data_IF_418600010833
#
_entry.id   IF_418600010833
#
_cell.length_a   1.000
_cell.length_b   1.000
_cell.length_c   1.000
_cell.angle_alpha   90.00
_cell.angle_beta   90.00
_cell.angle_gamma   90.00
#
_symmetry.space_group_name_H-M   'P 1'
#
loop_
_entity.id
_entity.type
_entity.pdbx_description
1 polymer ?
#
# COMPACT_ATOMS: atom_id res chain seq x y z
N UNK A 1 -6.34 -0.57 15.31
CA UNK A 1 -5.34 0.43 16.08
C UNK A 1 -5.01 0.69 14.73
N UNK A 2 -4.53 2.34 14.78
CA UNK A 2 -3.59 2.92 13.87
C UNK A 2 -2.38 2.43 14.23
N UNK A 3 -1.19 2.75 13.04
CA UNK A 3 0.36 2.52 13.32
C UNK A 3 0.80 2.98 14.71
N UNK A 4 0.50 4.56 14.82
CA UNK A 4 1.22 5.23 15.61
C UNK A 4 0.38 5.24 17.19
N UNK A 5 -0.54 4.95 17.40
CA UNK A 5 -1.40 4.20 18.68
C UNK A 5 -0.39 3.01 18.57
N UNK A 6 -0.19 2.27 18.25
CA UNK A 6 0.20 1.05 18.44
C UNK A 6 1.87 1.25 18.68
N UNK A 7 2.31 1.91 18.24
CA UNK A 7 3.67 2.20 18.61
C UNK A 7 4.03 3.25 19.85
N UNK A 8 3.66 4.24 19.94
CA UNK A 8 3.12 5.21 21.05
C UNK A 8 2.44 4.68 22.35
N UNK A 9 0.97 4.28 22.10
CA UNK A 9 -0.18 3.92 23.23
C UNK A 9 -0.62 5.21 23.52
N UNK A 10 -0.70 6.28 22.44
CA UNK A 10 -1.36 7.57 22.72
C UNK A 10 -1.94 7.42 21.11
N UNK A 11 -3.41 8.21 21.21
CA UNK A 11 -4.37 8.22 19.92
C UNK A 11 -3.13 9.08 19.23
N UNK A 12 -3.22 8.98 17.84
CA UNK A 12 -3.07 9.73 17.13
C UNK A 12 -3.35 11.36 16.92
N UNK A 13 -1.90 12.04 16.94
CA UNK A 13 -2.58 13.92 16.89
C UNK A 13 -2.11 13.85 15.83
N UNK A 14 -3.66 13.99 14.68
CA UNK A 14 -3.83 14.63 13.42
C UNK A 14 -3.34 16.48 13.66
N UNK A 15 -3.12 17.29 12.78
CA UNK A 15 -3.23 18.56 13.00
C UNK A 15 -4.41 19.31 13.72
N UNK A 16 -5.55 18.69 13.38
CA UNK A 16 -6.95 18.90 14.21
C UNK A 16 -7.05 18.92 15.42
N UNK A 17 -6.07 17.65 15.94
CA UNK A 17 -6.39 16.87 17.21
C UNK A 17 -5.40 17.72 18.26
N UNK A 18 -4.47 19.27 17.41
CA UNK A 18 -4.03 19.81 18.41
C UNK A 18 -4.69 20.55 19.54
N UNK A 19 -5.79 20.78 19.76
CA UNK A 19 -6.80 21.02 20.55
C UNK A 19 -7.05 20.51 21.99
N UNK A 20 -6.06 21.53 23.19
CA UNK A 20 -6.01 20.76 24.71
C UNK A 20 -7.59 20.96 24.48
N UNK A 21 -8.30 19.99 25.46
CA UNK A 21 -9.51 20.19 25.75
C UNK A 21 -10.52 21.80 26.61
N UNK A 22 -10.28 23.05 26.10
CA UNK A 22 -10.12 24.20 26.18
C UNK A 22 -9.75 24.74 24.43
N UNK A 23 -8.91 24.44 23.58
CA UNK A 23 -8.74 25.49 22.58
C UNK A 23 -9.97 25.37 21.40
N UNK A 24 -10.86 24.27 21.63
CA UNK A 24 -11.82 24.43 20.67
C UNK A 24 -12.82 25.84 20.84
N UNK A 25 -12.40 26.60 22.13
CA UNK A 25 -13.20 28.02 21.83
C UNK A 25 -12.47 28.72 21.20
N UNK A 26 -10.81 28.76 20.54
CA UNK A 26 -10.36 29.68 19.93
C UNK A 26 -10.66 29.68 18.58
N UNK A 27 -10.65 28.90 17.76
CA UNK A 27 -10.95 28.70 16.36
C UNK A 27 -12.78 28.70 16.71
N UNK A 28 -12.99 29.48 15.44
CA UNK A 28 -14.49 30.05 15.34
C UNK A 28 -15.23 28.62 14.27
N UNK A 29 -16.29 29.11 14.17
CA UNK A 29 -16.97 27.53 13.34
C UNK A 29 -16.75 27.63 11.94
N UNK A 30 -16.47 28.93 11.31
CA UNK A 30 -15.67 28.79 9.81
C UNK A 30 -14.58 28.03 9.46
N UNK A 31 -13.05 28.61 10.68
CA UNK A 31 -12.17 27.60 10.51
C UNK A 31 -12.65 25.97 10.94
N UNK A 32 -13.19 25.90 11.06
CA UNK A 32 -13.67 24.02 12.02
C UNK A 32 -13.81 23.74 10.51
N UNK A 33 -14.80 24.17 9.91
CA UNK A 33 -15.42 23.79 9.15
C UNK A 33 -14.73 23.72 7.45
N UNK A 34 -14.01 24.56 7.08
CA UNK A 34 -12.96 24.56 5.90
C UNK A 34 -11.80 24.16 6.15
N UNK A 35 -11.29 23.21 7.41
CA UNK A 35 -10.33 21.90 7.79
C UNK A 35 -10.92 21.09 7.79
N UNK A 36 -12.16 20.78 8.22
CA UNK A 36 -12.96 19.67 8.06
C UNK A 36 -13.35 19.00 6.33
N UNK A 37 -13.48 19.92 5.38
CA UNK A 37 -13.56 19.84 4.17
C UNK A 37 -12.13 19.35 3.86
N UNK A 38 -11.11 20.42 4.27
CA UNK A 38 -9.65 19.99 3.18
C UNK A 38 -9.53 18.94 4.05
N UNK A 39 -9.57 17.86 4.64
CA UNK A 39 -9.22 17.14 5.53
C UNK A 39 -10.13 15.95 4.93
N UNK A 40 -11.31 16.10 4.09
CA UNK A 40 -12.15 15.15 3.90
C UNK A 40 -11.60 14.76 2.40
N UNK A 41 -10.83 15.91 1.80
CA UNK A 41 -9.95 15.93 0.15
C UNK A 41 -9.31 15.11 0.57
N UNK A 42 -8.42 15.44 1.63
CA UNK A 42 -6.60 14.56 1.84
C UNK A 42 -7.25 13.28 2.15
N UNK A 43 -8.69 12.78 2.52
CA UNK A 43 -8.60 11.42 2.89
C UNK A 43 -9.09 10.37 1.45
N UNK A 44 -10.75 11.32 1.23
CA UNK A 44 -10.38 10.92 -0.67
C UNK A 44 -9.19 10.40 -1.36
N UNK A 45 -8.21 11.46 -1.49
CA UNK A 45 -6.92 11.92 -1.81
C UNK A 45 -6.13 10.09 -1.53
N UNK A 46 -5.93 9.94 -0.34
CA UNK A 46 -5.26 8.76 0.03
C UNK A 46 -5.61 7.37 -0.29
N UNK A 47 -7.34 7.60 -0.10
CA UNK A 47 -7.64 6.01 -0.71
C UNK A 47 -8.00 5.96 -1.97
N UNK A 48 -7.90 6.86 -3.18
CA UNK A 48 -7.80 6.75 -4.73
C UNK A 48 -6.78 5.98 -4.94
N UNK A 49 -5.08 6.67 -3.99
CA UNK A 49 -4.06 6.28 -3.91
C UNK A 49 -3.70 4.77 -3.71
N UNK A 50 -4.45 4.47 -2.69
CA UNK A 50 -4.17 3.17 -1.74
C UNK A 50 -4.85 2.10 -3.15
N UNK A 51 -6.01 2.22 -3.65
CA UNK A 51 -6.88 1.44 -4.98
C UNK A 51 -5.93 1.57 -5.78
N UNK A 52 -5.24 2.85 -6.43
CA UNK A 52 -4.45 2.33 -7.55
C UNK A 52 -3.34 1.79 -7.24
N UNK A 53 -2.38 1.75 -5.87
CA UNK A 53 -1.67 0.60 -5.64
C UNK A 53 -2.44 -0.84 -5.11
N UNK A 54 -3.50 -1.01 -5.20
CA UNK A 54 -3.83 -2.56 -4.80
C UNK A 54 -4.34 -2.94 -6.29
N UNK A 55 -5.20 -2.25 -7.20
CA UNK A 55 -5.02 -2.67 -8.94
C UNK A 55 -4.21 -2.72 -9.44
N UNK A 56 -2.69 -2.14 -8.93
CA UNK A 56 -1.56 -2.87 -9.86
C UNK A 56 -0.80 -3.84 -9.42
N UNK A 57 -0.95 -3.78 -8.06
CA UNK A 57 -0.70 -5.17 -7.39
C UNK A 57 -1.76 -6.65 -7.66
N UNK A 58 -2.86 -6.28 -7.50
CA UNK A 58 -3.69 -7.36 -8.17
C UNK A 58 -3.52 -7.65 -9.29
N UNK A 59 -3.49 -6.46 -10.45
CA UNK A 59 -3.27 -7.32 -11.64
C UNK A 59 -2.14 -8.07 -12.28
N UNK A 60 -0.80 -7.80 -11.44
CA UNK A 60 0.45 -8.52 -11.21
C UNK A 60 0.52 -9.41 -10.72
N UNK A 61 -0.91 -9.91 -9.77
CA UNK A 61 -0.72 -11.41 -8.90
C UNK A 61 -2.15 -12.14 -9.42
N UNK A 62 -2.49 -12.23 -10.70
CA UNK A 62 -3.21 -13.05 -11.29
C UNK A 62 -2.46 -14.70 -11.16
N UNK A 63 -3.35 -15.38 -10.24
CA UNK A 63 -2.89 -16.94 -10.77
C UNK A 63 -2.35 -17.29 -12.76
N UNK A 64 -1.65 -17.24 -12.75
CA UNK A 64 -0.83 -17.68 -13.88
C UNK A 64 -1.25 -19.74 -14.09
N UNK A 65 -2.67 -19.73 -14.47
CA UNK A 65 -2.82 -21.27 -14.95
C UNK A 65 -1.91 -21.22 -16.35
N UNK A 66 -1.48 -22.24 -16.35
CA UNK A 66 -0.97 -22.77 -17.32
C UNK A 66 -1.31 -24.29 -17.99
N UNK A 67 -1.07 -24.53 -19.51
CA UNK A 67 -1.82 -25.51 -20.00
C UNK A 67 -0.29 -26.80 -20.29
N UNK A 68 -0.29 -27.70 -20.12
CA UNK A 68 0.25 -28.43 -20.76
C UNK A 68 0.79 -28.27 -22.56
N UNK A 69 2.12 -27.76 -22.78
CA UNK A 69 2.79 -27.65 -23.83
C UNK A 69 3.17 -25.87 -24.15
N UNK A 70 2.40 -24.70 -23.13
CA UNK A 70 3.23 -23.69 -22.98
C UNK A 70 4.85 -23.40 -22.38
N UNK A 71 5.42 -22.33 -22.87
CA UNK A 71 6.66 -22.30 -22.90
C UNK A 71 6.68 -20.89 -21.43
N UNK A 72 7.55 -21.81 -20.36
CA UNK A 72 7.79 -20.66 -19.42
C UNK A 72 8.85 -19.88 -18.54
N UNK A 73 9.37 -18.77 -17.94
CA UNK A 73 10.69 -19.03 -17.81
C UNK A 73 10.13 -19.00 -16.49
N UNK A 74 11.18 -20.34 -15.70
CA UNK A 74 11.64 -20.37 -14.14
C UNK A 74 12.85 -19.45 -13.81
N UNK A 75 12.12 -18.49 -13.10
CA UNK A 75 13.31 -18.03 -11.94
C UNK A 75 13.83 -18.67 -10.86
N UNK A 76 15.28 -19.34 -11.92
CA UNK A 76 16.07 -19.83 -10.79
C UNK A 76 17.28 -18.61 -10.19
N UNK A 77 17.21 -19.39 -8.53
CA UNK A 77 18.03 -18.43 -8.15
C UNK A 77 19.52 -19.56 -7.80
N UNK A 78 20.43 -19.09 -9.01
CA UNK A 78 21.15 -19.59 -8.98
C UNK A 78 22.01 -19.25 -7.61
N UNK A 79 22.51 -19.87 -6.39
CA UNK A 79 23.56 -20.19 -5.15
C UNK A 79 25.22 -20.23 -5.97
N UNK A 80 25.74 -18.52 -5.57
CA UNK A 80 26.75 -18.51 -6.03
C UNK A 80 27.59 -19.13 -6.22
N UNK A 81 28.13 -19.58 -7.21
CA UNK A 81 29.11 -19.81 -8.21
C UNK A 81 30.03 -19.58 -9.37
N UNK A 82 31.07 -19.34 -9.45
CA UNK A 82 31.55 -18.85 -10.91
C UNK A 82 30.99 -19.06 -12.04
N UNK A 83 30.38 -19.72 -12.46
CA UNK A 83 29.94 -20.33 -13.51
C UNK A 83 28.44 -19.84 -14.65
N UNK A 84 28.08 -18.67 -14.63
CA UNK A 84 26.49 -18.26 -14.84
C UNK A 84 26.05 -18.62 -16.13
N UNK A 85 25.50 -19.75 -16.47
CA UNK A 85 24.52 -19.75 -17.70
C UNK A 85 22.80 -19.57 -17.22
N UNK A 86 22.37 -18.68 -18.31
CA UNK A 86 20.45 -18.75 -18.11
C UNK A 86 19.89 -20.34 -18.32
N UNK A 87 19.72 -20.83 -17.82
CA UNK A 87 19.19 -22.22 -18.06
C UNK A 87 17.68 -21.71 -18.49
N UNK A 88 17.17 -22.17 -20.21
CA UNK A 88 16.11 -22.45 -20.66
C UNK A 88 15.54 -23.52 -20.40
N UNK A 89 14.63 -24.01 -19.70
CA UNK A 89 14.79 -25.31 -19.69
C UNK A 89 12.80 -25.00 -19.69
N UNK A 90 12.17 -25.88 -20.44
CA UNK A 90 10.76 -26.30 -21.14
C UNK A 90 10.75 -27.30 -20.23
N UNK A 91 9.76 -26.69 -19.72
CA UNK A 91 9.10 -27.81 -18.46
C UNK A 91 8.62 -28.73 -19.04
N UNK A 92 8.61 -29.95 -19.55
CA UNK A 92 8.27 -31.15 -20.66
C UNK A 92 7.05 -31.68 -19.52
N UNK A 93 5.89 -31.55 -20.07
CA UNK A 93 4.53 -32.14 -19.18
C UNK A 93 4.84 -33.98 -19.35
N UNK A 94 5.06 -34.11 -18.19
CA UNK A 94 4.69 -35.84 -17.49
C UNK A 94 3.30 -35.71 -17.26
#
# INVERSE_FOLDING_TARGET
MAPFEALYGRPCRTPLCWTQVGERSMYGATYVQETTEKVRVVRLNMKEAQDRQKSYADRRRRELEFQVGDRVYLKMAMLRGPNRSIAETVVDPH
#
